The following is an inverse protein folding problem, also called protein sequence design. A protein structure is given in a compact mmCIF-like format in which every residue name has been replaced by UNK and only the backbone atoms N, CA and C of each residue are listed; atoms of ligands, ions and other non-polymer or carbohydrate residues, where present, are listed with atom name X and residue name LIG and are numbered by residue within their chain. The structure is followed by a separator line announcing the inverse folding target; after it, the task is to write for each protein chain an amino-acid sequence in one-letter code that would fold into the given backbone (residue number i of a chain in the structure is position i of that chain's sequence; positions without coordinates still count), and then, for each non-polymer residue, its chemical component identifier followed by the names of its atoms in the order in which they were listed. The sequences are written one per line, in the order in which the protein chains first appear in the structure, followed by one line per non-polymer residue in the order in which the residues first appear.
data_IF_583653896189
#
_entry.id   IF_583653896189
#
_cell.length_a   1.000
_cell.length_b   1.000
_cell.length_c   1.000
_cell.angle_alpha   90.00
_cell.angle_beta   90.00
_cell.angle_gamma   90.00
#
_symmetry.space_group_name_H-M   'P 1'
#
loop_
_entity.id
_entity.type
_entity.pdbx_description
1 polymer ?
#
# COMPACT_ATOMS: atom_id res chain seq x y z
N UNK A 1 -10.82 3.54 -11.13
CA UNK A 1 -10.96 2.31 -11.52
C UNK A 1 -9.55 1.83 -11.26
N UNK A 2 -8.88 0.20 -11.41
CA UNK A 2 -7.71 -0.07 -10.97
C UNK A 2 -7.38 -0.82 -11.96
N UNK A 3 -6.01 -0.18 -12.80
CA UNK A 3 -5.52 -1.08 -13.87
C UNK A 3 -4.03 -1.47 -13.25
N UNK A 4 -4.18 -3.04 -14.05
CA UNK A 4 -2.64 -3.93 -13.41
C UNK A 4 -2.39 -3.70 -14.90
N UNK A 5 -1.01 -3.07 -14.56
CA UNK A 5 -0.01 -2.61 -15.94
C UNK A 5 0.32 -3.85 -16.34
N UNK A 6 0.78 -4.94 -16.20
CA UNK A 6 1.52 -6.31 -16.49
C UNK A 6 0.44 -6.89 -17.35
N UNK A 7 -1.00 -6.54 -17.08
CA UNK A 7 -1.90 -7.41 -18.38
C UNK A 7 -2.95 -6.28 -18.52
N UNK A 8 -1.76 -4.98 -18.96
CA UNK A 8 -3.22 -4.02 -19.50
C UNK A 8 -2.74 -4.27 -21.28
N UNK A 9 -3.28 -5.39 -21.87
CA UNK A 9 -3.35 -5.21 -23.53
C UNK A 9 -3.96 -4.24 -24.09
N UNK A 10 -4.49 -3.26 -23.60
CA UNK A 10 -5.19 -1.98 -24.03
C UNK A 10 -4.20 -0.87 -24.08
N UNK A 11 -3.37 -0.98 -23.31
CA UNK A 11 -2.75 0.50 -23.14
C UNK A 11 -3.24 1.45 -22.01
N UNK A 12 -4.22 1.23 -21.18
CA UNK A 12 -4.93 1.91 -20.31
C UNK A 12 -3.76 2.72 -19.73
N UNK A 13 -3.70 2.04 -18.76
CA UNK A 13 -2.23 2.32 -18.29
C UNK A 13 -1.35 3.79 -18.43
N UNK A 14 -0.72 3.13 -19.51
CA UNK A 14 0.28 3.81 -20.46
C UNK A 14 -0.27 5.20 -20.80
N UNK A 15 -1.52 5.40 -21.67
CA UNK A 15 -2.37 6.54 -22.08
C UNK A 15 -2.75 7.22 -20.63
N UNK A 16 -3.39 6.84 -19.93
CA UNK A 16 -3.35 7.60 -18.33
C UNK A 16 -2.41 8.18 -17.74
N UNK A 17 -1.00 7.85 -17.99
CA UNK A 17 0.36 8.16 -17.23
C UNK A 17 0.76 9.23 -18.18
N UNK A 18 0.37 8.97 -19.57
CA UNK A 18 0.96 9.79 -20.33
C UNK A 18 0.01 11.27 -20.54
N UNK A 19 -0.94 11.03 -20.34
CA UNK A 19 -2.20 12.39 -20.46
C UNK A 19 -2.31 12.96 -19.14
N UNK A 20 -1.70 12.68 -18.34
CA UNK A 20 -1.52 12.96 -16.41
C UNK A 20 -0.78 14.37 -16.46
N UNK A 21 -1.15 15.26 -15.89
CA UNK A 21 -1.14 16.33 -15.19
C UNK A 21 -0.33 16.24 -13.80
N UNK A 22 -0.99 15.21 -13.27
CA UNK A 22 -0.36 14.84 -11.52
C UNK A 22 -0.44 13.76 -11.70
N UNK A 23 1.11 12.73 -10.66
CA UNK A 23 1.22 11.50 -10.85
C UNK A 23 1.52 11.16 -9.37
N UNK A 24 0.48 10.84 -8.57
CA UNK A 24 0.85 10.60 -7.42
C UNK A 24 1.73 8.77 -7.30
N UNK A 25 2.89 9.33 -6.56
CA UNK A 25 3.60 7.40 -6.47
C UNK A 25 3.20 7.18 -4.74
N UNK A 26 2.81 6.16 -4.75
CA UNK A 26 2.76 5.51 -3.38
C UNK A 26 3.00 4.19 -3.12
N UNK A 27 3.80 4.19 -2.03
CA UNK A 27 4.50 2.77 -1.33
C UNK A 27 5.37 2.22 -1.89
N UNK A 28 6.10 3.47 -2.29
CA UNK A 28 7.89 2.95 -3.28
C UNK A 28 8.51 4.25 -3.27
N UNK A 29 9.93 3.88 -2.87
CA UNK A 29 10.95 5.11 -2.46
C UNK A 29 11.51 5.32 -3.95
N UNK A 30 11.53 4.91 -4.89
CA UNK A 30 12.41 5.33 -6.48
C UNK A 30 11.58 4.64 -7.49
N UNK A 31 11.03 5.61 -8.78
CA UNK A 31 10.66 4.76 -9.96
C UNK A 31 11.27 3.66 -10.38
N UNK A 32 12.75 4.07 -9.89
CA UNK A 32 13.43 2.29 -10.88
C UNK A 32 12.61 1.44 -10.16
N UNK A 33 12.25 1.06 -9.02
CA UNK A 33 11.31 -0.03 -8.44
C UNK A 33 9.83 -0.98 -9.14
N UNK A 34 9.64 -0.21 -10.41
CA UNK A 34 8.38 0.20 -10.98
C UNK A 34 8.93 -0.53 -12.19
N UNK A 35 10.05 -1.26 -12.25
CA UNK A 35 10.67 -2.30 -13.47
C UNK A 35 10.05 -1.35 -14.72
N UNK A 36 9.31 -2.25 -15.70
CA UNK A 36 8.84 -1.89 -17.16
C UNK A 36 7.61 -0.36 -16.86
N UNK A 37 7.22 -0.06 -15.76
CA UNK A 37 6.54 1.25 -15.32
C UNK A 37 7.50 2.58 -15.31
N UNK A 38 8.81 2.25 -14.98
CA UNK A 38 9.72 3.48 -14.80
C UNK A 38 9.34 4.40 -15.77
N UNK A 39 10.19 3.31 -16.74
CA UNK A 39 10.16 4.28 -18.42
C UNK A 39 8.97 4.78 -18.64
N UNK A 40 7.78 4.29 -18.74
CA UNK A 40 6.49 5.16 -19.05
C UNK A 40 6.55 6.33 -18.19
N UNK A 41 6.36 6.46 -16.52
CA UNK A 41 6.55 7.03 -15.79
C UNK A 41 7.86 8.51 -16.19
N UNK A 42 8.88 8.27 -16.33
CA UNK A 42 9.72 8.69 -17.14
C UNK A 42 9.76 9.37 -18.59
N UNK A 43 8.98 8.67 -19.24
CA UNK A 43 8.55 9.94 -20.68
C UNK A 43 7.09 10.55 -20.13
N UNK A 44 6.48 11.01 -19.49
CA UNK A 44 5.96 12.32 -18.80
C UNK A 44 7.01 12.91 -18.54
N UNK A 45 7.21 14.13 -18.95
CA UNK A 45 8.23 15.52 -18.67
C UNK A 45 7.24 16.17 -17.65
N UNK A 46 5.90 16.38 -18.13
CA UNK A 46 5.33 17.71 -17.84
C UNK A 46 4.36 17.43 -16.57
N UNK A 47 3.85 16.18 -15.98
CA UNK A 47 3.32 15.87 -14.79
C UNK A 47 4.05 16.09 -13.68
N UNK A 48 3.30 16.68 -12.64
CA UNK A 48 3.74 17.24 -11.42
C UNK A 48 4.18 15.96 -10.81
N UNK A 49 5.00 15.09 -10.17
CA UNK A 49 5.33 13.92 -9.60
C UNK A 49 5.23 13.84 -7.92
N UNK A 50 4.13 13.53 -7.32
CA UNK A 50 4.10 13.70 -5.27
C UNK A 50 4.34 12.37 -5.42
N UNK A 51 5.32 12.02 -4.50
CA UNK A 51 5.55 10.99 -3.51
C UNK A 51 4.83 10.95 -2.37
N UNK A 52 4.08 9.97 -2.04
CA UNK A 52 3.65 9.57 -0.79
C UNK A 52 3.88 8.20 -0.37
N UNK A 53 5.32 8.29 1.09
CA UNK A 53 5.77 6.81 0.86
C UNK A 53 6.48 6.86 2.59
N UNK A 54 6.73 5.85 2.97
CA UNK A 54 7.26 5.58 4.31
C UNK A 54 8.74 4.37 4.20
N UNK A 55 9.25 4.13 2.66
CA UNK A 55 10.29 3.50 2.98
C UNK A 55 11.42 4.78 3.00
N UNK A 56 12.35 3.88 3.68
CA UNK A 56 14.06 4.51 3.95
C UNK A 56 14.71 5.16 2.46
N UNK A 57 15.15 6.10 2.30
CA UNK A 57 15.91 7.22 1.27
C UNK A 57 14.85 6.97 -0.17
N UNK A 58 14.37 7.85 -0.09
CA UNK A 58 13.97 7.99 -1.33
C UNK A 58 14.52 8.89 -2.57
N UNK A 59 14.36 8.85 -3.46
CA UNK A 59 15.03 9.42 -5.10
C UNK A 59 14.34 10.57 -4.89
N UNK A 60 15.37 11.44 -5.50
CA UNK A 60 15.20 12.87 -5.53
C UNK A 60 14.36 13.45 -6.56
N UNK A 61 13.62 12.52 -7.53
CA UNK A 61 13.00 12.61 -9.20
C UNK A 61 11.55 12.99 -8.85
N UNK A 62 11.03 13.82 -7.49
CA UNK A 62 9.65 13.77 -7.47
C UNK A 62 9.44 15.80 -6.80
N UNK A 63 8.52 16.19 -7.33
CA UNK A 63 8.25 17.68 -7.07
C UNK A 63 7.59 17.77 -5.73
N UNK A 64 6.86 17.13 -5.41
CA UNK A 64 7.03 16.71 -3.68
C UNK A 64 6.92 15.52 -3.29
N UNK A 65 7.36 15.41 -2.09
CA UNK A 65 7.71 14.39 -0.92
C UNK A 65 6.92 14.55 0.38
N UNK A 66 5.89 13.55 0.56
CA UNK A 66 5.78 13.30 2.23
C UNK A 66 6.68 12.18 2.36
N UNK A 67 7.24 11.91 2.32
CA UNK A 67 8.74 10.90 2.92
C UNK A 67 8.81 10.81 4.62
N UNK A 68 7.70 9.64 4.94
CA UNK A 68 8.17 9.48 6.64
C UNK A 68 8.48 8.04 7.09
N UNK A 69 9.46 7.88 7.01
CA UNK A 69 9.76 6.25 7.68
C UNK A 69 9.46 6.05 8.77
N UNK A 70 9.52 6.66 9.84
CA UNK A 70 8.69 6.84 11.01
C UNK A 70 6.92 6.66 10.87
N UNK A 71 6.41 6.19 10.05
CA UNK A 71 5.17 6.14 9.94
C UNK A 71 4.60 4.53 9.81
N UNK A 72 3.59 4.09 10.39
CA UNK A 72 3.48 2.93 10.29
C UNK A 72 2.79 2.16 8.49
N UNK A 73 2.51 3.08 7.74
CA UNK A 73 1.99 2.49 6.40
C UNK A 73 2.43 4.25 5.68
N UNK A 74 2.09 3.60 4.06
CA UNK A 74 1.43 4.46 3.36
C UNK A 74 0.37 4.94 3.51
N UNK A 75 -0.82 3.98 3.78
CA UNK A 75 -2.05 4.22 3.86
C UNK A 75 -2.45 5.36 5.46
N UNK A 76 -1.59 5.04 6.24
CA UNK A 76 -1.51 6.03 7.02
C UNK A 76 -1.27 7.64 6.85
N UNK A 77 -0.55 7.69 6.17
CA UNK A 77 -0.32 8.74 5.48
C UNK A 77 -1.14 9.70 4.81
N UNK A 78 -1.38 8.33 3.83
CA UNK A 78 -2.91 9.11 2.85
C UNK A 78 -4.12 9.61 3.95
N UNK A 79 -4.26 8.69 4.79
CA UNK A 79 -5.54 9.15 5.67
C UNK A 79 -5.17 10.34 6.17
N UNK A 80 -3.98 10.84 6.99
CA UNK A 80 -3.54 11.98 7.58
C UNK A 80 -3.48 13.36 6.44
N UNK A 81 -3.06 12.67 5.15
CA UNK A 81 -3.18 14.11 4.36
C UNK A 81 -4.74 14.54 3.94
N UNK A 82 -5.33 13.03 3.75
CA UNK A 82 -6.74 13.39 4.07
C UNK A 82 -7.95 13.91 4.40
N UNK A 83 -7.46 13.29 6.31
CA UNK A 83 -8.11 14.18 6.76
C UNK A 83 -7.55 15.72 7.29
N UNK A 84 -6.35 16.29 6.88
CA UNK A 84 -5.92 17.69 6.99
C UNK A 84 -6.30 18.38 6.09
N UNK A 85 -6.55 17.71 4.77
CA UNK A 85 -7.32 18.65 3.69
C UNK A 85 -9.05 18.28 3.14
N UNK A 86 -9.49 17.54 3.67
CA UNK A 86 -10.89 17.39 3.54
C UNK A 86 -11.98 17.11 4.59
N UNK A 87 -11.03 17.10 5.80
CA UNK A 87 -11.62 16.18 7.12
C UNK A 87 -11.82 14.84 6.95
N UNK A 88 -12.39 14.50 8.04
CA UNK A 88 -12.30 12.89 8.24
C UNK A 88 -14.17 12.48 7.34
N UNK A 89 -15.07 13.42 7.28
CA UNK A 89 -16.01 13.56 6.84
C UNK A 89 -15.86 13.01 5.28
N UNK A 90 -14.99 13.43 4.44
CA UNK A 90 -14.75 13.44 3.27
C UNK A 90 -14.37 12.19 3.23
N UNK A 91 -13.85 11.15 4.23
CA UNK A 91 -13.54 9.62 4.05
C UNK A 91 -14.86 8.35 4.10
N UNK A 92 -14.72 8.13 2.54
CA UNK A 92 -16.08 7.15 2.48
C UNK A 92 -15.71 5.68 3.00
N UNK A 93 -17.30 4.78 3.19
CA UNK A 93 -16.49 3.36 3.79
C UNK A 93 -15.99 2.70 3.08
N UNK A 94 -15.79 2.76 1.71
CA UNK A 94 -15.08 2.06 0.59
C UNK A 94 -13.44 2.76 1.12
N UNK A 95 -13.21 3.99 0.90
CA UNK A 95 -11.82 4.30 1.26
C UNK A 95 -11.49 4.42 2.77
N UNK A 96 -12.01 3.80 3.52
CA UNK A 96 -12.03 3.70 4.90
C UNK A 96 -11.59 1.86 4.72
N UNK A 97 -12.26 1.09 4.40
CA UNK A 97 -12.24 -0.62 3.97
C UNK A 97 -10.34 -0.44 3.06
N UNK A 98 -10.02 0.37 2.31
CA UNK A 98 -8.81 0.15 1.54
C UNK A 98 -7.59 0.92 2.42
N UNK A 99 -8.07 1.41 2.95
CA UNK A 99 -7.06 2.28 4.21
C UNK A 99 -6.66 1.41 4.79
N UNK A 100 -7.83 1.13 6.15
CA UNK A 100 -7.79 -0.25 7.17
C UNK A 100 -7.12 -1.26 6.69
N UNK A 101 -7.07 -1.63 5.31
CA UNK A 101 -6.59 -3.41 5.08
C UNK A 101 -4.84 -2.96 4.69
N UNK A 102 -4.09 -1.27 4.07
CA UNK A 102 -3.03 -1.16 4.18
C UNK A 102 -2.52 -0.97 5.68
N UNK A 103 -2.88 -0.21 6.43
CA UNK A 103 -3.13 -0.33 7.91
C UNK A 103 -2.49 -1.35 8.34
N UNK A 104 -3.04 -2.23 8.32
CA UNK A 104 -3.34 -3.64 8.76
C UNK A 104 -1.84 -4.90 8.32
N UNK A 105 -2.18 -4.52 6.66
CA UNK A 105 -1.23 -5.36 6.69
C UNK A 105 -0.12 -4.90 6.92
N UNK A 106 1.07 -3.60 6.52
CA UNK A 106 1.94 -3.01 6.99
C UNK A 106 2.86 -3.15 8.59
N UNK A 107 1.70 -3.54 9.51
CA UNK A 107 1.75 -3.39 10.69
C UNK A 107 1.74 -4.54 11.56
N UNK A 108 1.55 -5.89 10.03
CA UNK A 108 1.55 -7.20 10.72
C UNK A 108 0.75 -7.54 11.55
N UNK A 109 -0.67 -7.25 11.22
CA UNK A 109 -1.75 -6.91 11.98
C UNK A 109 -1.77 -6.14 13.41
N UNK A 110 -0.95 -5.15 13.38
CA UNK A 110 -1.26 -4.05 14.76
C UNK A 110 -0.44 -4.79 15.64
N UNK A 111 1.33 -5.89 15.08
CA UNK A 111 1.86 -6.54 16.02
C UNK A 111 3.11 -6.15 15.77
N UNK A 112 3.83 -4.97 14.64
CA UNK A 112 5.05 -4.83 14.54
C UNK A 112 5.32 -3.63 15.33
N UNK A 113 6.24 -2.73 14.68
CA UNK A 113 6.93 -1.39 15.48
C UNK A 113 5.78 -0.12 14.90
N UNK A 114 6.24 0.85 15.44
CA UNK A 114 5.67 2.08 14.93
C UNK A 114 3.75 2.32 15.08
N UNK A 115 3.63 1.29 15.89
CA UNK A 115 2.37 1.98 16.99
C UNK A 115 1.87 3.10 17.21
N UNK A 116 1.42 3.84 17.15
CA UNK A 116 1.01 5.12 17.56
C UNK A 116 -0.30 5.10 18.16
N UNK A 117 -0.88 5.89 19.46
CA UNK A 117 -1.65 6.33 19.43
C UNK A 117 -2.98 7.03 18.55
N UNK A 118 -2.12 8.25 17.16
CA UNK A 118 -2.42 8.70 16.00
C UNK A 118 -2.88 7.77 15.29
N UNK A 119 -2.22 6.31 15.00
CA UNK A 119 -2.35 5.12 14.40
C UNK A 119 -4.07 4.45 14.62
N UNK A 120 -3.76 4.28 16.11
CA UNK A 120 -5.30 3.95 16.74
C UNK A 120 -6.23 4.91 16.88
N UNK A 121 -6.41 6.18 17.13
CA UNK A 121 -7.37 6.83 16.45
C UNK A 121 -7.65 7.26 14.87
N UNK A 122 -7.03 7.30 13.93
CA UNK A 122 -7.61 6.82 12.52
C UNK A 122 -8.49 5.60 12.50
N UNK A 123 -7.67 4.33 12.74
CA UNK A 123 -8.62 3.23 12.86
C UNK A 123 -9.90 3.35 13.28
N UNK A 124 -10.15 3.93 14.32
CA UNK A 124 -11.26 4.22 15.47
C UNK A 124 -12.40 5.14 14.47
N UNK A 125 -11.82 6.24 13.56
CA UNK A 125 -12.47 6.80 12.58
C UNK A 125 -12.73 6.04 11.36
N UNK A 126 -12.05 5.11 10.86
CA UNK A 126 -12.18 4.14 10.04
C UNK A 126 -13.24 3.36 10.59
N UNK A 127 -13.38 2.51 11.11
CA UNK A 127 -14.49 1.98 12.25
C UNK A 127 -15.68 2.97 12.11
N UNK A 128 -15.71 4.10 12.39
CA UNK A 128 -17.42 4.59 12.51
C UNK A 128 -17.31 4.89 10.68
N UNK A 129 -16.44 4.68 10.41
CA UNK A 129 -17.81 4.58 8.52
C UNK A 129 -17.88 3.39 8.41
N UNK A 130 -18.32 2.38 9.12
CA UNK A 130 -19.21 1.29 9.12
C UNK A 130 -18.07 0.00 8.48
N UNK A 131 -16.94 0.04 8.26
CA UNK A 131 -16.01 -0.99 8.09
C UNK A 131 -16.54 -2.55 8.99
N UNK A 132 -16.17 -3.35 8.21
CA UNK A 132 -16.23 -5.12 8.63
C UNK A 132 -14.60 -5.63 8.56
N UNK A 133 -14.36 -5.37 10.28
CA UNK A 133 -13.17 -5.97 10.43
C UNK A 133 -12.98 -7.28 10.05
N UNK A 134 -13.89 -7.98 10.49
CA UNK A 134 -14.03 -9.51 10.56
C UNK A 134 -13.84 -9.92 8.75
N UNK A 135 -14.67 -9.29 8.11
CA UNK A 135 -15.35 -9.44 6.94
C UNK A 135 -13.52 -9.13 6.08
N UNK A 136 -12.80 -8.17 6.54
CA UNK A 136 -11.59 -7.88 5.95
C UNK A 136 -10.38 -8.45 6.19
N UNK A 137 -10.35 -9.16 7.50
CA UNK A 137 -9.82 -10.20 7.82
C UNK A 137 -9.60 -11.79 7.30
N UNK A 138 -11.05 -12.03 7.08
CA UNK A 138 -11.14 -13.23 6.61
C UNK A 138 -11.04 -13.20 4.62
N UNK A 139 -11.23 -12.07 4.04
CA UNK A 139 -10.64 -11.92 3.00
C UNK A 139 -9.31 -11.74 2.88
N UNK A 140 -8.41 -10.77 3.56
CA UNK A 140 -6.83 -10.93 3.70
C UNK A 140 -5.93 -12.30 3.95
N UNK A 141 -6.27 -12.70 5.29
CA UNK A 141 -5.87 -13.84 5.85
C UNK A 141 -6.71 -15.39 5.79
N UNK A 142 -7.83 -15.48 5.04
CA UNK A 142 -8.22 -16.86 5.18
C UNK A 142 -8.97 -17.23 4.18
N UNK A 143 -8.12 -16.54 3.07
CA UNK A 143 -9.12 -16.72 1.32
C UNK A 143 -8.05 -17.57 0.61
N UNK A 144 -7.60 -18.39 1.56
CA UNK A 144 -6.35 -19.80 1.18
C UNK A 144 -7.25 -20.55 -0.23
N UNK A 145 -6.64 -20.70 -1.16
CA UNK A 145 -7.28 -21.66 -1.93
C UNK A 145 -6.27 -23.10 -1.69
N UNK A 146 -7.09 -24.07 -1.95
CA UNK A 146 -6.54 -25.36 -1.59
C UNK A 146 -5.06 -25.77 -1.80
N UNK A 147 -4.75 -25.23 -3.07
CA UNK A 147 -3.70 -25.18 -3.92
C UNK A 147 -2.02 -24.22 -3.16
N UNK A 148 -2.67 -23.00 -2.45
CA UNK A 148 -1.38 -22.72 -1.74
C UNK A 148 -1.63 -23.17 -0.67
N UNK A 149 -2.69 -23.66 0.13
CA UNK A 149 -2.40 -24.89 2.00
C UNK A 149 -1.84 -25.94 1.39
N UNK A 150 -1.49 -26.51 0.12
CA UNK A 150 -1.01 -27.96 -0.43
C UNK A 150 0.72 -27.26 -0.39
N UNK A 151 0.76 -26.02 -1.40
CA UNK A 151 2.40 -25.71 -1.31
C UNK A 151 2.62 -25.18 -0.18
N UNK A 152 2.15 -24.73 0.91
CA UNK A 152 2.74 -24.50 2.13
C UNK A 152 2.66 -25.67 3.02
N UNK A 153 2.31 -26.73 2.87
CA UNK A 153 2.65 -28.26 3.68
C UNK A 153 3.49 -28.34 3.06
N UNK A 154 3.83 -28.41 1.21
CA UNK A 154 5.09 -28.75 1.08
C UNK A 154 6.33 -28.31 1.27
N UNK A 155 6.34 -27.29 1.67
CA UNK A 155 7.18 -26.36 2.08
C UNK A 155 7.62 -26.95 3.17
N UNK A 156 7.21 -26.59 4.01
CA UNK A 156 6.88 -26.67 5.58
C UNK A 156 7.76 -28.23 5.66
N UNK A 157 7.06 -29.33 4.79
CA UNK A 157 7.00 -30.93 5.64
C UNK A 157 8.61 -31.18 4.54
N UNK A 158 8.64 -30.58 3.42
CA UNK A 158 10.38 -31.08 2.43
C UNK A 158 10.98 -30.18 2.37
N UNK A 159 10.78 -28.90 2.26
CA UNK A 159 11.69 -27.85 2.15
C UNK A 159 12.37 -27.28 3.46
N UNK A 160 11.57 -27.12 4.47
CA UNK A 160 11.82 -26.75 5.51
C UNK A 160 13.61 -27.39 6.23
N UNK A 161 14.73 -26.57 6.55
CA UNK A 161 15.35 -27.20 7.34
C UNK A 161 15.90 -26.42 8.47
N UNK A 162 16.04 -26.65 9.95
CA UNK A 162 15.92 -26.18 10.76
C UNK A 162 17.53 -26.16 11.39
N UNK A 163 18.37 -24.75 10.98
CA UNK A 163 19.62 -24.23 11.54
C UNK A 163 19.99 -24.08 12.81
N UNK A 164 20.84 -24.35 12.88
CA UNK A 164 21.63 -24.24 14.61
C UNK A 164 20.50 -23.24 15.37
N UNK A 165 20.18 -24.17 16.38
CA UNK A 165 19.00 -23.80 17.95
C UNK A 165 17.72 -23.17 17.57
N UNK A 166 17.11 -23.74 16.32
CA UNK A 166 15.70 -23.30 15.63
C UNK A 166 15.52 -21.89 15.23
N UNK A 167 16.51 -21.31 15.09
CA UNK A 167 16.34 -20.02 14.40
C UNK A 167 16.45 -19.84 12.58
#
# INVERSE_FOLDING_TARGET
EVVIFKTDTEGRARRAIAEADMIFCLDFNAVSRLEILSDTIAANTTARRVLIDHHLSPDEGFDLMFSHPDSSSTCFLVYSIVEAMCGAGAITRRMAESLYVGMMTDTGNFAFSFLTPELFRAVAVLVEKGISIPDIHNSVYNAYTEGRARLFGYAINRKMEVIQDGT
#
